data_IF_075724022317
#
_entry.id   IF_075724022317
#
_cell.length_a   1.000
_cell.length_b   1.000
_cell.length_c   1.000
_cell.angle_alpha   90.00
_cell.angle_beta   90.00
_cell.angle_gamma   90.00
#
_symmetry.space_group_name_H-M   'P 1'
#
loop_
_entity.id
_entity.type
_entity.pdbx_description
1 polymer ?
#
# COMPACT_ATOMS: atom_id res chain seq x y z
N UNK A 1 -7.12 24.41 -8.36
CA UNK A 1 -6.97 23.61 -6.99
C UNK A 1 -5.96 22.35 -7.36
N UNK A 2 -4.86 22.52 -6.80
CA UNK A 2 -3.65 21.93 -6.85
C UNK A 2 -3.88 20.23 -6.90
N UNK A 3 -3.55 19.29 -8.09
CA UNK A 3 -3.89 17.96 -8.00
C UNK A 3 -3.86 17.27 -6.86
N UNK A 4 -2.85 17.11 -6.09
CA UNK A 4 -2.79 16.62 -4.83
C UNK A 4 -4.23 16.66 -3.86
N UNK A 5 -4.26 17.79 -3.58
CA UNK A 5 -5.67 18.19 -2.59
C UNK A 5 -6.83 18.14 -3.11
N UNK A 6 -7.07 17.46 -4.19
CA UNK A 6 -8.22 16.73 -5.09
C UNK A 6 -8.08 15.64 -4.76
N UNK A 7 -6.81 14.86 -5.14
CA UNK A 7 -6.34 13.38 -4.76
C UNK A 7 -6.59 12.96 -3.57
N UNK A 8 -6.35 14.10 -2.14
CA UNK A 8 -6.57 13.81 -1.13
C UNK A 8 -7.89 14.05 -0.61
N UNK A 9 -8.96 14.74 -1.42
CA UNK A 9 -10.37 14.93 -1.08
C UNK A 9 -11.15 13.94 -2.05
N UNK A 10 -11.05 13.13 -3.06
CA UNK A 10 -11.38 11.95 -3.52
C UNK A 10 -11.61 10.45 -3.08
N UNK A 11 -9.84 10.71 -2.36
CA UNK A 11 -9.55 9.63 -1.35
C UNK A 11 -10.30 9.38 -0.08
N UNK A 12 -10.78 10.55 0.15
CA UNK A 12 -11.97 11.12 1.58
C UNK A 12 -13.40 10.56 1.35
N UNK A 13 -13.93 10.37 0.00
CA UNK A 13 -15.27 10.33 -0.44
C UNK A 13 -14.74 9.00 -1.73
N UNK A 14 -14.50 7.56 -0.76
CA UNK A 14 -14.34 6.90 -1.18
C UNK A 14 -16.09 6.16 -1.76
N UNK A 15 -16.36 6.51 -3.11
CA UNK A 15 -17.43 5.72 -3.34
C UNK A 15 -17.43 4.02 -2.50
N UNK A 16 -18.23 3.47 -1.60
CA UNK A 16 -18.26 2.46 -1.18
C UNK A 16 -18.32 1.30 -1.55
N UNK A 17 -17.00 1.36 -2.18
CA UNK A 17 -16.23 -0.01 -2.99
C UNK A 17 -16.13 -0.83 -2.03
N UNK A 18 -16.38 -2.08 -1.92
CA UNK A 18 -15.98 -3.06 -0.81
C UNK A 18 -14.93 -3.73 -1.48
N UNK A 19 -13.80 -4.04 -1.04
CA UNK A 19 -12.63 -4.93 -1.28
C UNK A 19 -13.34 -6.32 -2.04
N UNK A 20 -12.68 -6.57 -3.38
CA UNK A 20 -13.13 -7.87 -3.91
C UNK A 20 -11.86 -8.26 -2.93
N UNK A 21 -12.23 -9.13 -2.22
CA UNK A 21 -10.79 -10.08 -1.55
C UNK A 21 -10.69 -10.98 -1.57
N UNK A 22 -12.30 -11.51 -2.27
CA UNK A 22 -12.31 -12.64 -2.96
C UNK A 22 -11.00 -13.11 -4.29
N UNK A 23 -10.82 -12.11 -4.83
CA UNK A 23 -9.99 -11.75 -5.87
C UNK A 23 -8.20 -11.74 -5.35
N UNK A 24 -8.26 -11.03 -4.12
CA UNK A 24 -6.94 -10.92 -3.42
C UNK A 24 -6.13 -12.07 -3.12
N UNK A 25 -7.43 -12.99 -2.39
CA UNK A 25 -7.39 -14.31 -1.46
C UNK A 25 -6.79 -15.48 -2.26
N UNK A 26 -7.19 -15.51 -3.89
CA UNK A 26 -6.55 -15.91 -4.81
C UNK A 26 -5.72 -16.05 -5.30
N UNK A 27 -4.89 -14.79 -4.57
CA UNK A 27 -3.40 -15.08 -5.06
C UNK A 27 -2.99 -15.20 -3.97
N UNK A 28 -2.84 -14.66 -2.98
CA UNK A 28 -2.11 -14.36 -1.83
C UNK A 28 -2.02 -16.10 -0.63
N UNK A 29 -1.04 -16.08 -0.12
CA UNK A 29 -1.01 -17.25 0.46
C UNK A 29 -0.47 -17.15 1.70
N UNK A 30 -0.92 -18.04 2.73
CA UNK A 30 -0.09 -18.51 4.45
C UNK A 30 -0.58 -17.16 4.99
N UNK A 31 0.40 -16.68 5.27
CA UNK A 31 0.81 -15.62 6.09
C UNK A 31 0.26 -14.07 5.22
N UNK A 32 0.62 -13.95 4.05
CA UNK A 32 0.14 -12.53 3.43
C UNK A 32 -1.37 -12.73 3.16
N UNK A 33 -2.59 -13.61 3.23
CA UNK A 33 -3.98 -13.50 3.72
C UNK A 33 -4.22 -12.87 5.06
N UNK A 34 -3.47 -13.06 5.89
CA UNK A 34 -3.92 -12.79 7.41
C UNK A 34 -3.28 -11.06 7.04
N UNK A 35 -2.10 -10.73 6.77
CA UNK A 35 -1.25 -9.75 6.17
C UNK A 35 -2.66 -8.53 5.68
N UNK A 36 -2.68 -9.29 4.60
CA UNK A 36 -3.97 -8.24 3.52
C UNK A 36 -5.32 -7.71 4.70
N UNK A 37 -5.78 -9.13 4.93
CA UNK A 37 -7.28 -8.97 5.80
C UNK A 37 -7.27 -8.03 6.98
N UNK A 38 -5.28 -7.90 7.47
CA UNK A 38 -5.21 -6.94 8.96
C UNK A 38 -5.38 -5.25 8.24
N UNK A 39 -5.07 -4.98 6.75
CA UNK A 39 -5.46 -3.93 6.40
C UNK A 39 -6.76 -3.20 6.61
N UNK A 40 -6.89 -1.74 6.63
CA UNK A 40 -8.05 -1.21 5.85
C UNK A 40 -8.97 -1.20 4.84
N UNK A 41 -10.49 -1.37 5.26
CA UNK A 41 -10.77 -1.66 3.70
C UNK A 41 -10.39 -1.36 2.72
N UNK A 42 -9.94 -0.12 2.31
CA UNK A 42 -10.21 1.04 1.41
C UNK A 42 -8.68 1.05 1.29
N UNK A 43 -7.34 0.71 2.08
CA UNK A 43 -6.43 0.31 1.60
C UNK A 43 -6.35 -1.22 0.64
N UNK A 44 -7.39 -1.97 1.12
CA UNK A 44 -7.41 -3.28 0.50
C UNK A 44 -7.98 -3.13 -0.86
N UNK A 45 -9.04 -2.01 -1.34
CA UNK A 45 -9.69 -2.08 -1.89
C UNK A 45 -8.67 -1.21 -3.49
N UNK A 46 -8.41 -0.42 -3.07
CA UNK A 46 -6.79 0.00 -3.62
C UNK A 46 -5.81 -0.75 -4.09
N UNK A 47 -5.43 -1.80 -3.21
CA UNK A 47 -4.59 -2.59 -3.84
C UNK A 47 -5.04 -3.78 -4.76
N UNK A 48 -6.43 -4.21 -4.32
CA UNK A 48 -6.91 -4.52 -5.83
C UNK A 48 -7.06 -4.04 -7.04
N UNK A 49 -7.39 -2.50 -6.90
CA UNK A 49 -7.27 -2.02 -8.00
C UNK A 49 -5.77 -1.65 -8.77
N UNK A 50 -5.03 -1.44 -7.94
CA UNK A 50 -3.71 -1.44 -8.59
C UNK A 50 -3.23 -3.17 -9.19
N UNK A 51 -3.84 -3.92 -8.29
CA UNK A 51 -3.59 -5.34 -8.95
C UNK A 51 -3.99 -6.08 -10.17
N UNK A 52 -5.26 -5.39 -10.40
CA UNK A 52 -5.91 -5.34 -11.82
C UNK A 52 -5.58 -4.77 -12.32
N UNK A 53 -4.77 -3.03 -12.53
CA UNK A 53 -4.51 -2.66 -13.33
C UNK A 53 -3.23 -3.31 -13.83
N UNK A 54 -2.07 -3.91 -13.26
CA UNK A 54 -1.00 -4.68 -13.29
C UNK A 54 -1.25 -4.89 -14.28
N UNK A 55 -2.21 -5.91 -13.92
CA UNK A 55 -2.40 -7.00 -14.84
C UNK A 55 -3.02 -6.64 -16.12
N UNK A 56 -3.89 -5.58 -15.97
CA UNK A 56 -4.31 -5.74 -17.35
C UNK A 56 -2.93 -5.08 -18.49
N UNK A 57 -1.94 -3.99 -17.99
CA UNK A 57 -1.21 -3.75 -18.48
C UNK A 57 -0.39 -4.83 -18.75
N UNK A 58 0.20 -5.68 -17.84
CA UNK A 58 0.87 -6.31 -17.94
C UNK A 58 0.31 -8.09 -17.72
N UNK A 59 0.29 -8.67 -18.52
CA UNK A 59 -0.89 -9.86 -18.51
C UNK A 59 -0.16 -11.18 -18.13
N UNK A 60 1.19 -11.00 -18.52
CA UNK A 60 2.38 -11.83 -18.07
C UNK A 60 2.96 -11.70 -16.93
N UNK A 61 2.71 -10.83 -15.72
CA UNK A 61 3.07 -10.08 -14.66
C UNK A 61 3.28 -11.81 -13.74
N UNK A 62 4.49 -11.86 -12.91
CA UNK A 62 4.21 -13.02 -12.20
C UNK A 62 4.03 -13.08 -11.27
N UNK A 63 3.71 -14.31 -10.58
CA UNK A 63 2.37 -14.05 -9.15
C UNK A 63 3.18 -13.10 -7.70
N UNK A 64 4.28 -12.97 -7.45
CA UNK A 64 5.23 -12.31 -6.65
C UNK A 64 4.84 -10.69 -6.79
N UNK A 65 4.67 -10.38 -8.15
CA UNK A 65 4.39 -8.79 -8.54
C UNK A 65 2.95 -8.70 -8.45
N UNK A 66 1.99 -9.61 -8.15
CA UNK A 66 0.69 -9.45 -8.55
C UNK A 66 0.03 -9.52 -6.57
N UNK A 67 1.18 -10.55 -5.98
CA UNK A 67 1.07 -10.75 -4.53
C UNK A 67 1.48 -9.13 -4.01
N UNK A 68 2.67 -8.73 -4.48
CA UNK A 68 3.16 -7.38 -4.02
C UNK A 68 2.40 -6.38 -4.42
N UNK A 69 2.17 -6.26 -5.07
CA UNK A 69 0.93 -5.17 -5.36
C UNK A 69 -0.38 -5.35 -4.42
N UNK A 70 -1.05 -5.99 -4.26
CA UNK A 70 -2.02 -6.75 -3.03
C UNK A 70 -1.76 -5.83 -1.39
N UNK A 71 -0.07 -6.09 -1.21
CA UNK A 71 0.25 -5.92 -0.16
C UNK A 71 1.23 -5.16 0.25
N UNK A 72 1.61 -3.93 -0.62
CA UNK A 72 2.51 -2.61 -0.61
C UNK A 72 2.17 -2.11 0.45
N UNK A 73 1.06 -1.72 0.52
CA UNK A 73 0.18 -1.07 1.45
C UNK A 73 0.20 -1.58 3.23
N UNK A 74 0.51 -2.94 3.50
CA UNK A 74 0.16 -3.39 4.39
C UNK A 74 1.05 -3.03 5.92
N UNK A 75 2.14 -2.32 5.99
CA UNK A 75 2.12 -1.73 6.62
C UNK A 75 1.87 -0.51 7.35
N UNK A 76 0.83 -0.36 6.62
CA UNK A 76 -0.59 0.73 7.10
C UNK A 76 -1.38 0.01 8.01
N UNK A 77 -1.27 -1.15 8.08
CA UNK A 77 -2.22 -1.76 8.96
C UNK A 77 -1.77 -1.74 10.97
N UNK A 78 -0.49 -1.36 10.87
CA UNK A 78 0.44 -1.40 12.03
C UNK A 78 -0.70 -0.27 13.11
N UNK A 79 -1.34 1.06 12.35
CA UNK A 79 -1.72 2.25 13.03
C UNK A 79 -3.20 2.07 12.24
N UNK A 80 -4.63 2.18 12.66
CA UNK A 80 -5.25 2.86 12.04
C UNK A 80 -5.40 4.28 11.95
N UNK A 81 -5.54 4.67 10.87
CA UNK A 81 -4.99 6.25 10.31
C UNK A 81 -6.80 6.80 10.58
N UNK A 82 -6.48 7.94 11.64
CA UNK A 82 -7.63 8.77 11.80
C UNK A 82 -7.64 9.71 10.53
N UNK A 83 -8.90 9.82 10.09
CA UNK A 83 -9.57 11.32 9.58
C UNK A 83 -8.07 12.25 8.64
N UNK A 84 -8.17 12.77 10.52
CA UNK A 84 -7.14 13.90 9.78
C UNK A 84 -5.56 13.60 9.66
N UNK A 85 -5.06 12.76 10.37
CA UNK A 85 -3.77 12.26 10.05
C UNK A 85 -3.27 12.22 8.90
N UNK A 86 -4.10 11.91 8.24
CA UNK A 86 -4.72 11.16 6.41
C UNK A 86 -3.95 12.59 5.73
N UNK A 87 -4.80 13.30 5.98
CA UNK A 87 -4.64 14.74 6.06
C UNK A 87 -3.15 15.28 5.87
N UNK A 88 -2.75 15.33 7.41
CA UNK A 88 -1.87 16.38 7.70
C UNK A 88 -0.26 15.00 7.01
N UNK A 89 -0.40 14.12 7.04
CA UNK A 89 0.87 13.01 6.54
C UNK A 89 1.00 13.54 5.35
N UNK A 90 -0.26 13.36 4.16
CA UNK A 90 -0.18 14.20 2.74
C UNK A 90 -0.01 15.70 2.55
N UNK A 91 0.11 16.03 3.49
CA UNK A 91 0.52 17.80 3.18
C UNK A 91 1.90 17.73 3.95
N UNK A 92 2.78 17.43 4.55
CA UNK A 92 3.66 17.40 5.22
C UNK A 92 4.86 15.94 5.28
N UNK A 93 6.01 16.46 5.26
CA UNK A 93 6.71 15.30 5.25
C UNK A 93 8.11 15.23 6.14
N UNK A 94 7.78 15.05 7.66
CA UNK A 94 8.34 14.83 8.63
C UNK A 94 9.26 14.12 8.81
N UNK A 95 10.81 14.02 8.93
CA UNK A 95 11.65 13.17 9.21
C UNK A 95 11.46 12.69 10.36
N UNK A 96 11.06 11.53 10.40
CA UNK A 96 11.13 10.47 11.63
C UNK A 96 11.77 9.29 11.53
N UNK A 97 12.32 8.66 12.69
CA UNK A 97 12.73 7.51 12.53
C UNK A 97 11.90 6.50 12.64
N UNK A 98 12.42 4.89 12.09
CA UNK A 98 11.50 3.98 11.59
C UNK A 98 11.00 3.06 12.94
N UNK A 99 11.85 3.41 14.09
CA UNK A 99 11.66 2.63 15.47
C UNK A 99 12.35 4.03 16.46
N UNK A 100 12.13 3.79 17.52
CA UNK A 100 10.60 2.61 18.04
C UNK A 100 9.63 3.56 17.56
N UNK A 101 8.68 2.24 17.53
CA UNK A 101 7.60 3.06 16.85
C UNK A 101 6.57 4.70 17.89
N UNK A 102 6.21 5.16 17.46
CA UNK A 102 5.14 6.53 17.90
C UNK A 102 4.22 6.44 18.06
N UNK A 103 3.24 7.16 19.10
CA UNK A 103 1.70 7.25 19.50
C UNK A 103 1.22 8.50 18.56
N UNK A 104 0.35 8.46 17.84
CA UNK A 104 -0.41 9.96 18.12
C UNK A 104 -0.10 10.46 16.23
N UNK A 105 0.40 11.76 16.13
CA UNK A 105 0.76 12.08 14.91
C UNK A 105 2.23 11.82 14.03
N UNK A 106 2.79 11.70 15.65
CA UNK A 106 4.25 11.49 14.86
C UNK A 106 4.41 10.29 14.26
N UNK A 107 3.35 9.18 14.97
CA UNK A 107 3.14 7.67 14.97
C UNK A 107 2.73 7.61 13.16
N UNK A 108 1.49 8.98 12.50
CA UNK A 108 1.16 8.96 11.32
C UNK A 108 1.76 9.17 10.70
N UNK A 109 3.27 9.91 10.66
CA UNK A 109 4.37 10.56 9.88
C UNK A 109 4.93 8.96 9.91
N UNK A 110 5.52 8.11 11.07
CA UNK A 110 6.07 7.48 10.69
C UNK A 110 5.88 5.86 9.81
N UNK A 111 3.90 5.54 9.94
CA UNK A 111 3.75 4.79 9.39
C UNK A 111 3.24 5.09 7.75
N UNK A 112 3.83 6.48 7.16
CA UNK A 112 3.02 7.32 5.96
C UNK A 112 4.77 7.25 5.48
N UNK A 113 5.63 7.19 5.72
CA UNK A 113 7.48 6.84 5.37
C UNK A 113 7.52 5.71 5.07
N UNK A 114 7.53 4.60 6.13
CA UNK A 114 7.99 3.74 6.32
C UNK A 114 6.65 2.12 6.47
N UNK A 115 5.64 2.81 6.44
CA UNK A 115 5.34 0.92 5.35
C UNK A 115 5.85 0.14 4.97
N UNK A 116 6.54 0.82 3.39
CA UNK A 116 7.07 -0.42 2.67
C UNK A 116 8.01 -1.05 3.52
N UNK A 117 9.10 -0.44 4.73
CA UNK A 117 9.40 -1.26 6.00
C UNK A 117 8.62 -2.45 6.58
N UNK A 118 7.70 -1.65 7.19
CA UNK A 118 6.71 -2.36 8.14
C UNK A 118 6.24 -3.69 7.28
N UNK A 119 5.64 -3.14 5.83
CA UNK A 119 4.65 -4.69 5.33
C UNK A 119 6.42 -5.60 5.00
N UNK A 120 7.25 -5.37 4.55
CA UNK A 120 8.19 -6.04 4.22
C UNK A 120 9.07 -6.87 5.33
N UNK A 121 8.90 -6.43 6.22
CA UNK A 121 9.17 -7.28 7.66
C UNK A 121 7.97 -8.33 7.93
N UNK A 122 7.24 -8.27 7.69
CA UNK A 122 6.25 -9.57 7.82
C UNK A 122 5.66 -10.19 6.38
N UNK A 123 6.55 -10.26 5.59
CA UNK A 123 6.46 -11.17 4.32
C UNK A 123 7.53 -12.06 3.87
N UNK A 124 7.69 -13.06 4.14
CA UNK A 124 8.58 -14.17 4.14
C UNK A 124 9.04 -14.69 2.76
N UNK A 125 8.35 -14.00 1.68
CA UNK A 125 8.71 -14.52 0.76
C UNK A 125 9.72 -13.23 -0.54
N UNK A 126 10.73 -14.04 -0.32
CA UNK A 126 11.97 -12.81 -0.67
C UNK A 126 11.41 -11.68 -2.05
N UNK A 127 10.65 -11.80 -3.56
CA UNK A 127 10.68 -11.66 -4.04
C UNK A 127 9.49 -10.39 -3.96
N UNK A 128 8.70 -11.26 -3.10
CA UNK A 128 7.33 -10.14 -2.60
C UNK A 128 7.97 -8.99 -1.80
N UNK A 129 8.90 -9.02 -0.55
CA UNK A 129 9.25 -8.60 -0.10
C UNK A 129 10.12 -7.20 -0.48
N UNK A 130 10.76 -7.90 -1.41
CA UNK A 130 11.55 -7.08 -2.61
C UNK A 130 11.06 -6.11 -3.04
N UNK A 131 9.89 -6.58 -3.60
CA UNK A 131 8.49 -5.24 -4.57
C UNK A 131 8.26 -4.44 -3.87
N UNK A 132 7.74 -4.96 -2.36
CA UNK A 132 6.85 -4.10 -1.26
C UNK A 132 7.88 -3.17 -0.39
N UNK A 133 9.10 -3.52 -0.47
CA UNK A 133 10.21 -2.56 0.33
C UNK A 133 10.71 -1.09 -1.07
N UNK A 134 10.67 -1.73 -2.03
CA UNK A 134 11.29 -0.57 -3.32
C UNK A 134 9.84 0.61 -3.83
N UNK A 135 8.38 -0.17 -3.30
CA UNK A 135 7.25 0.62 -4.32
C UNK A 135 7.64 1.75 -4.16
N UNK A 136 7.88 2.69 -2.97
CA UNK A 136 7.78 4.12 -2.94
C UNK A 136 9.53 4.49 -3.61
N UNK A 137 10.10 4.25 -4.33
CA UNK A 137 11.74 4.19 -5.24
C UNK A 137 11.83 3.03 -5.83
N UNK A 138 10.93 2.41 -6.86
CA UNK A 138 11.23 1.45 -7.50
C UNK A 138 12.47 1.47 -8.26
N UNK A 139 13.23 0.44 -8.56
CA UNK A 139 14.32 0.17 -8.77
C UNK A 139 14.56 -1.21 -9.95
N UNK A 140 13.54 -2.30 -9.42
CA UNK A 140 13.33 -3.50 -10.38
C UNK A 140 12.49 -3.08 -11.59
N UNK A 141 12.10 -4.02 -12.76
CA UNK A 141 11.47 -3.81 -13.62
C UNK A 141 9.89 -3.68 -12.93
N UNK A 142 9.62 -5.00 -11.93
CA UNK A 142 8.29 -5.33 -11.72
C UNK A 142 7.85 -3.87 -10.57
N UNK A 143 9.02 -3.26 -10.32
CA UNK A 143 8.62 -2.32 -8.58
C UNK A 143 8.44 -1.11 -9.51
N UNK A 144 8.74 -0.92 -10.68
CA UNK A 144 8.29 0.27 -11.57
C UNK A 144 6.99 0.13 -11.89
N UNK A 145 7.00 -0.78 -12.47
CA UNK A 145 5.29 -1.38 -13.46
C UNK A 145 4.45 -1.25 -11.85
N UNK A 146 4.83 -1.68 -11.09
CA UNK A 146 3.99 -1.37 -9.85
C UNK A 146 3.21 -0.02 -9.35
N UNK A 147 4.75 0.32 -9.12
CA UNK A 147 4.99 2.13 -8.88
C UNK A 147 3.77 2.76 -10.07
N UNK A 148 3.91 2.66 -11.09
CA UNK A 148 3.06 3.17 -12.13
C UNK A 148 2.22 3.17 -12.37
N UNK A 149 1.62 1.48 -11.72
CA UNK A 149 -0.51 0.85 -11.32
C UNK A 149 -0.49 1.67 -9.72
N UNK A 150 0.12 1.71 -9.14
CA UNK A 150 -0.51 2.55 -8.25
C UNK A 150 0.06 4.39 -8.62
N UNK A 151 0.04 4.66 -9.18
CA UNK A 151 -0.40 6.59 -9.76
C UNK A 151 -1.00 6.92 -10.66
N UNK A 152 -1.74 5.88 -11.14
CA UNK A 152 -2.60 5.96 -12.55
C UNK A 152 -4.17 5.66 -11.31
N UNK A 153 -4.50 6.20 -10.15
CA UNK A 153 -5.39 6.86 -9.68
C UNK A 153 -6.07 7.96 -9.74
#
# INVERSE_FOLDING_TARGET
>A
MPKRLRRLFQAFFPRGEEPDDAFALAFLQGEERTLYLSMDPRDRAHAVRVARRLLRHYPEAPAFAIRAALLHDAGKALRPYRPLERILTGLYALPVPPYPLRRGILGAFQVRRHHPLYAAERIQDPEVRALVLEHHRPQSLWGKRLHQADQEE
#
